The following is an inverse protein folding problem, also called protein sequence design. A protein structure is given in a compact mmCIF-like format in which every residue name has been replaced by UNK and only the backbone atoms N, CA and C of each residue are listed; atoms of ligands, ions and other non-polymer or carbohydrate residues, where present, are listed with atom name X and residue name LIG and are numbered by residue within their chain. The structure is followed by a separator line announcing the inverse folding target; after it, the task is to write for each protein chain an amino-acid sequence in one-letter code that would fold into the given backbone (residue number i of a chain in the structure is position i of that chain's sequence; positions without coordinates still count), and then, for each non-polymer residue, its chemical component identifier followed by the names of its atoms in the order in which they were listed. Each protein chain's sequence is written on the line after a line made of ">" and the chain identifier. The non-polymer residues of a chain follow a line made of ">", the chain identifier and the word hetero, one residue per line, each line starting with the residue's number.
data_IF_128891702996
#
_entry.id   IF_128891702996
#
_cell.length_a   1.000
_cell.length_b   1.000
_cell.length_c   1.000
_cell.angle_alpha   90.00
_cell.angle_beta   90.00
_cell.angle_gamma   90.00
#
_symmetry.space_group_name_H-M   'P 1'
#
loop_
_entity.id
_entity.type
_entity.pdbx_description
1 polymer ?
#
# COMPACT_ATOMS: atom_id res chain seq x y z
N UNK A 1 -23.57 -14.55 -8.36
CA UNK A 1 -22.07 -14.69 -8.16
C UNK A 1 -20.94 -14.88 -8.85
N UNK A 2 -20.41 -14.26 -9.51
CA UNK A 2 -19.70 -14.92 -10.19
C UNK A 2 -18.15 -14.96 -9.96
N UNK A 3 -17.30 -15.70 -10.70
CA UNK A 3 -15.66 -16.08 -10.32
C UNK A 3 -14.91 -15.00 -10.46
N UNK A 4 -15.58 -13.66 -11.18
CA UNK A 4 -14.64 -12.63 -11.15
C UNK A 4 -14.82 -11.25 -9.78
N UNK A 5 -15.83 -12.19 -9.41
CA UNK A 5 -15.65 -10.91 -7.87
C UNK A 5 -14.35 -11.29 -6.63
N UNK A 6 -13.75 -12.54 -6.90
CA UNK A 6 -12.88 -12.76 -6.04
C UNK A 6 -11.41 -12.26 -6.01
N UNK A 7 -11.31 -12.35 -7.48
CA UNK A 7 -10.00 -11.74 -7.30
C UNK A 7 -9.78 -10.31 -6.81
N UNK A 8 -10.72 -9.32 -7.95
CA UNK A 8 -10.46 -7.75 -7.23
C UNK A 8 -10.68 -7.84 -5.78
N UNK A 9 -11.56 -8.57 -5.10
CA UNK A 9 -11.64 -8.60 -3.61
C UNK A 9 -10.48 -8.82 -2.82
N UNK A 10 -9.75 -9.90 -3.12
CA UNK A 10 -8.23 -10.63 -2.93
C UNK A 10 -7.44 -9.22 -2.80
N UNK A 11 -7.28 -8.86 -4.03
CA UNK A 11 -6.96 -7.20 -4.42
C UNK A 11 -6.86 -6.05 -3.40
N UNK A 12 -8.14 -5.67 -3.24
CA UNK A 12 -9.01 -5.36 -2.50
C UNK A 12 -8.01 -5.09 -1.10
N UNK A 13 -8.25 -6.40 -0.36
CA UNK A 13 -8.59 -7.11 0.79
C UNK A 13 -6.33 -7.16 1.38
N UNK A 14 -5.74 -7.12 -0.15
CA UNK A 14 -4.04 -7.04 0.31
C UNK A 14 -4.05 -5.54 0.29
N UNK A 15 -4.22 -4.84 -0.66
CA UNK A 15 -4.46 -3.43 -0.40
C UNK A 15 -4.44 -2.48 0.87
N UNK A 16 -6.03 -2.93 1.65
CA UNK A 16 -6.28 -2.50 2.70
C UNK A 16 -5.85 -2.50 4.02
N UNK A 17 -5.34 -4.10 3.86
CA UNK A 17 -4.37 -4.62 5.12
C UNK A 17 -3.12 -3.86 5.44
N UNK A 18 -2.48 -3.38 4.34
CA UNK A 18 -0.99 -2.89 4.56
C UNK A 18 -1.22 -1.33 3.69
N UNK A 19 -2.51 -0.67 3.79
CA UNK A 19 -2.07 0.44 3.59
C UNK A 19 -1.38 1.78 3.83
N UNK A 20 -0.27 1.80 4.63
CA UNK A 20 0.76 2.53 4.69
C UNK A 20 1.94 1.69 4.83
N UNK A 21 2.11 0.44 4.49
CA UNK A 21 3.65 -0.31 4.65
C UNK A 21 3.55 -1.17 2.96
N UNK A 22 4.94 -1.55 2.89
CA UNK A 22 5.38 -1.62 1.94
C UNK A 22 4.70 -3.11 1.78
N UNK A 23 4.23 -3.37 0.52
CA UNK A 23 3.73 -5.18 0.17
C UNK A 23 4.07 -5.28 -1.31
N UNK A 24 4.20 -6.50 -1.52
CA UNK A 24 4.31 -7.03 -2.12
C UNK A 24 3.16 -8.36 -2.95
N UNK A 25 2.75 -8.71 -3.83
CA UNK A 25 1.83 -10.02 -4.10
C UNK A 25 1.52 -10.14 -5.43
N UNK A 26 0.66 -10.80 -6.10
CA UNK A 26 1.14 -12.21 -7.47
C UNK A 26 -0.90 -12.58 -6.94
N UNK A 27 -1.42 -11.68 -7.75
CA UNK A 27 -2.75 -12.33 -8.23
C UNK A 27 -2.98 -12.53 -9.87
N UNK A 28 -3.59 -13.59 -10.20
CA UNK A 28 -3.91 -13.79 -11.03
C UNK A 28 -2.83 -13.36 -12.42
N UNK A 29 -1.25 -13.92 -12.17
CA UNK A 29 -0.54 -13.73 -13.09
C UNK A 29 0.48 -11.99 -13.09
N UNK A 30 -0.88 -11.14 -12.17
CA UNK A 30 0.06 -9.88 -12.06
C UNK A 30 0.46 -9.49 -10.77
N UNK A 31 1.57 -9.02 -10.58
CA UNK A 31 2.38 -8.38 -9.72
C UNK A 31 2.48 -7.09 -9.01
N UNK A 32 1.96 -7.16 -7.88
CA UNK A 32 1.94 -5.62 -7.23
C UNK A 32 2.95 -5.68 -6.31
N UNK A 33 3.60 -4.20 -6.63
CA UNK A 33 4.47 -3.82 -5.76
C UNK A 33 4.22 -2.35 -5.15
N UNK A 34 4.40 -1.83 -4.14
CA UNK A 34 4.08 -1.09 -3.75
C UNK A 34 5.11 -0.75 -2.13
N UNK A 35 6.36 0.24 -2.53
CA UNK A 35 7.23 0.34 -2.00
C UNK A 35 6.84 2.06 -1.04
N UNK A 36 6.76 1.50 0.05
CA UNK A 36 6.44 3.69 0.82
C UNK A 36 7.71 3.88 1.66
N UNK A 37 8.07 5.17 1.27
CA UNK A 37 8.85 5.08 2.36
C UNK A 37 8.75 7.11 3.17
N UNK A 38 8.50 6.78 4.03
CA UNK A 38 8.17 8.41 4.94
C UNK A 38 9.00 8.68 6.13
N UNK A 39 9.10 9.86 5.78
CA UNK A 39 9.47 10.75 7.50
C UNK A 39 9.04 12.10 7.86
N UNK A 40 9.08 11.68 9.44
CA UNK A 40 8.59 13.12 10.09
C UNK A 40 7.27 12.81 10.05
N UNK A 41 6.09 11.48 9.82
CA UNK A 41 5.18 11.66 10.32
C UNK A 41 4.89 10.48 11.45
N UNK A 42 3.87 10.47 11.69
CA UNK A 42 3.55 9.03 12.94
C UNK A 42 2.67 9.05 12.41
N UNK A 43 2.66 7.36 12.78
CA UNK A 43 1.44 6.40 12.27
C UNK A 43 0.15 6.24 12.59
N UNK A 44 -0.85 6.94 12.77
CA UNK A 44 -2.32 6.50 13.99
C UNK A 44 -3.18 5.89 12.83
N UNK A 45 -3.23 4.70 13.46
CA UNK A 45 -3.89 3.83 12.43
C UNK A 45 -3.86 3.45 10.77
N UNK A 46 -4.69 4.02 10.13
CA UNK A 46 -4.42 4.07 8.86
C UNK A 46 -4.30 5.43 8.21
N UNK A 47 -3.86 6.30 9.09
CA UNK A 47 -3.16 7.59 8.49
C UNK A 47 -1.85 7.91 8.92
N UNK A 48 -1.31 8.69 8.32
CA UNK A 48 -0.02 9.27 9.02
C UNK A 48 -0.02 10.63 9.22
N UNK A 49 0.48 11.42 10.38
CA UNK A 49 0.18 12.28 10.94
C UNK A 49 1.57 12.91 11.08
N UNK A 50 1.45 14.71 11.02
CA UNK A 50 2.97 15.00 11.08
C UNK A 50 3.61 15.00 12.04
N UNK A 51 4.51 14.54 12.87
CA UNK A 51 5.25 14.62 13.91
C UNK A 51 5.65 16.29 14.28
N UNK A 52 4.97 16.62 15.48
CA UNK A 52 5.08 17.49 16.20
C UNK A 52 6.87 18.39 16.62
N UNK A 53 7.71 17.66 16.47
CA UNK A 53 8.63 17.58 16.32
C UNK A 53 9.85 17.57 15.28
N UNK A 54 8.90 16.95 13.81
CA UNK A 54 9.84 16.92 12.65
C UNK A 54 9.89 18.41 11.83
N UNK A 55 11.67 18.46 11.55
CA UNK A 55 11.75 19.47 11.30
C UNK A 55 11.52 19.47 9.53
N UNK A 56 10.92 18.58 8.87
CA UNK A 56 10.59 18.39 7.40
C UNK A 56 10.18 16.90 7.37
N UNK A 57 8.93 17.12 6.64
CA UNK A 57 8.15 15.66 5.87
C UNK A 57 8.40 15.49 4.47
N UNK A 58 8.75 14.24 4.70
CA UNK A 58 9.07 13.42 3.52
C UNK A 58 8.19 12.25 3.41
N UNK A 59 7.43 12.21 1.92
CA UNK A 59 6.35 10.53 1.80
C UNK A 59 6.97 10.75 0.12
N UNK A 60 7.34 9.44 -0.30
CA UNK A 60 7.15 8.40 -1.41
C UNK A 60 6.70 7.30 -1.61
N UNK A 61 5.71 7.17 -2.56
CA UNK A 61 4.87 6.20 -3.32
C UNK A 61 5.62 5.72 -4.25
N UNK A 62 6.05 4.71 -4.15
CA UNK A 62 6.31 3.74 -5.82
C UNK A 62 5.23 2.66 -5.63
N UNK A 63 4.59 2.55 -6.40
CA UNK A 63 3.42 1.68 -7.45
C UNK A 63 3.61 1.06 -8.59
N UNK A 64 3.85 -0.49 -8.74
CA UNK A 64 4.06 -0.77 -10.25
C UNK A 64 3.06 -2.03 -10.00
N UNK A 65 2.38 -2.46 -11.59
CA UNK A 65 2.14 -3.53 -11.37
C UNK A 65 2.47 -4.25 -12.81
N UNK A 66 3.18 -5.51 -12.86
CA UNK A 66 3.52 -6.06 -13.84
C UNK A 66 2.93 -7.23 -14.34
N UNK A 67 3.02 -7.52 -15.34
CA UNK A 67 2.64 -9.00 -15.75
C UNK A 67 3.71 -9.80 -14.82
N UNK A 68 3.39 -10.93 -14.73
CA UNK A 68 4.51 -12.12 -14.69
C UNK A 68 5.69 -12.57 -15.90
#
# INVERSE_FOLDING_TARGET
>A
MGLFSKIPKRIASNIENNILDDYHFVEAGIVFNCDIEHSGYTKLTNILVPSENAKENYFSLKFSMNKE
#
